data_IF_052675226792
#
_entry.id   IF_052675226792
#
_cell.length_a   1.000
_cell.length_b   1.000
_cell.length_c   1.000
_cell.angle_alpha   90.00
_cell.angle_beta   90.00
_cell.angle_gamma   90.00
#
_symmetry.space_group_name_H-M   'P 1'
#
loop_
_entity.id
_entity.type
_entity.pdbx_description
1 polymer ?
#
# COMPACT_ATOMS: atom_id res chain seq x y z
N UNK A 1 10.27 -17.51 -8.22
CA UNK A 1 11.71 -17.36 -8.60
C UNK A 1 12.88 -17.72 -7.53
N UNK A 2 13.94 -18.29 -8.14
CA UNK A 2 14.97 -18.61 -6.71
C UNK A 2 15.26 -17.76 -5.57
N UNK A 3 14.89 -17.70 -4.61
CA UNK A 3 14.29 -16.82 -3.71
C UNK A 3 15.79 -16.73 -2.80
N UNK A 4 17.25 -16.36 -3.13
CA UNK A 4 18.17 -16.42 -2.69
C UNK A 4 18.23 -15.07 -1.60
N UNK A 5 18.73 -15.32 -0.57
CA UNK A 5 18.93 -14.36 0.10
C UNK A 5 20.51 -13.56 0.44
N UNK A 6 20.87 -12.24 0.51
CA UNK A 6 22.08 -11.65 0.19
C UNK A 6 22.49 -10.73 1.45
N UNK A 7 23.84 -10.98 1.96
CA UNK A 7 23.57 -9.81 3.54
C UNK A 7 24.15 -8.67 2.92
N UNK A 8 23.96 -7.67 3.28
CA UNK A 8 24.30 -6.34 3.27
C UNK A 8 24.65 -6.56 5.21
N UNK A 9 25.90 -5.46 4.79
CA UNK A 9 26.09 -4.70 6.16
C UNK A 9 25.72 -3.44 6.17
N UNK A 10 25.19 -2.79 7.02
CA UNK A 10 24.98 -1.18 7.17
C UNK A 10 24.77 -0.63 8.45
N UNK A 11 25.54 0.48 8.46
CA UNK A 11 25.44 1.38 9.85
C UNK A 11 24.21 1.84 9.96
N UNK A 12 23.41 1.68 10.98
CA UNK A 12 21.76 2.37 11.46
C UNK A 12 22.06 3.49 12.94
N UNK A 13 21.50 4.54 12.76
CA UNK A 13 21.64 5.52 14.15
C UNK A 13 21.11 4.43 15.21
N UNK A 14 21.66 5.00 16.68
CA UNK A 14 21.70 3.92 17.54
C UNK A 14 20.03 4.01 18.08
N UNK A 15 19.39 5.59 18.15
CA UNK A 15 18.13 5.53 18.14
C UNK A 15 16.83 5.35 17.83
N UNK A 16 17.58 5.47 16.30
CA UNK A 16 16.50 4.05 15.08
C UNK A 16 16.60 2.36 15.58
N UNK A 17 17.39 2.18 15.78
CA UNK A 17 18.00 0.55 16.32
C UNK A 17 17.07 0.71 17.37
N UNK A 18 17.34 1.46 18.34
CA UNK A 18 16.48 1.20 19.80
C UNK A 18 14.74 1.28 19.12
N UNK A 19 14.65 2.39 18.85
CA UNK A 19 13.10 2.54 18.36
C UNK A 19 12.47 0.67 17.63
N UNK A 20 13.75 0.41 16.85
CA UNK A 20 13.21 -0.06 16.29
C UNK A 20 12.69 -1.81 16.76
N UNK A 21 14.06 -1.92 17.57
CA UNK A 21 13.66 -3.18 18.51
C UNK A 21 12.63 -3.18 19.40
N UNK A 22 12.78 -1.78 20.38
CA UNK A 22 11.39 -1.69 20.99
C UNK A 22 9.93 -2.18 20.01
N UNK A 23 9.74 -1.75 18.55
CA UNK A 23 8.60 -1.79 18.05
C UNK A 23 8.49 -3.06 17.82
N UNK A 24 9.69 -4.21 17.47
CA UNK A 24 9.69 -5.98 17.06
C UNK A 24 9.21 -6.20 18.05
N UNK A 25 10.18 -6.37 19.26
CA UNK A 25 9.71 -6.76 20.65
C UNK A 25 11.00 -8.55 20.31
N UNK A 26 9.99 -9.70 20.04
CA UNK A 26 10.43 -10.89 19.84
C UNK A 26 10.82 -11.38 18.59
N UNK A 27 10.66 -10.41 17.24
CA UNK A 27 10.91 -10.89 16.17
C UNK A 27 12.04 -10.40 15.56
N UNK A 28 12.60 -11.50 14.55
CA UNK A 28 14.03 -11.01 13.95
C UNK A 28 13.70 -9.45 12.98
N UNK A 29 15.10 -8.75 13.60
CA UNK A 29 15.19 -7.95 12.44
C UNK A 29 15.26 -7.92 11.62
N UNK A 30 16.32 -9.07 10.82
CA UNK A 30 16.54 -8.87 9.31
C UNK A 30 15.17 -9.03 8.77
N UNK A 31 13.78 -10.10 9.52
CA UNK A 31 12.76 -9.79 8.93
C UNK A 31 11.86 -8.64 8.70
N UNK A 32 11.90 -7.37 10.19
CA UNK A 32 11.51 -6.44 9.70
C UNK A 32 11.72 -5.26 8.52
N UNK A 33 13.63 -5.25 8.71
CA UNK A 33 14.06 -5.02 7.76
C UNK A 33 13.62 -5.37 6.36
N UNK A 34 13.82 -6.42 5.95
CA UNK A 34 13.22 -6.81 4.80
C UNK A 34 12.16 -6.90 4.37
N UNK A 35 10.81 -6.84 5.21
CA UNK A 35 9.27 -6.29 5.05
C UNK A 35 9.14 -4.64 5.05
N UNK A 36 10.23 -3.87 5.78
CA UNK A 36 10.05 -2.44 5.82
C UNK A 36 10.85 -1.74 3.90
N UNK A 37 12.04 -2.44 3.52
CA UNK A 37 12.46 -2.23 2.26
C UNK A 37 11.75 -2.80 1.59
N UNK A 38 10.71 -3.92 1.73
CA UNK A 38 9.73 -4.20 0.17
C UNK A 38 9.13 -3.24 0.38
N UNK A 39 8.14 -2.35 1.28
CA UNK A 39 6.92 -1.62 1.34
C UNK A 39 7.68 -0.62 1.19
N UNK A 40 8.77 0.12 1.10
CA UNK A 40 9.76 0.97 0.94
C UNK A 40 10.06 1.60 -0.50
N UNK A 41 10.27 0.51 -1.13
CA UNK A 41 10.60 0.23 -2.89
C UNK A 41 8.83 0.07 -3.01
N UNK A 42 7.67 -0.32 -2.92
CA UNK A 42 7.04 -0.40 -3.29
C UNK A 42 6.15 0.91 -3.47
N UNK A 43 6.21 1.59 -2.43
CA UNK A 43 6.08 3.10 -1.76
C UNK A 43 6.69 3.89 -2.99
N UNK A 44 7.89 3.89 -3.16
CA UNK A 44 8.66 4.52 -3.85
C UNK A 44 8.09 4.59 -5.91
N UNK A 45 8.04 3.27 -6.02
CA UNK A 45 7.06 2.93 -7.20
C UNK A 45 5.63 3.76 -7.40
N UNK A 46 5.08 3.63 -6.39
CA UNK A 46 3.63 4.18 -6.13
C UNK A 46 4.01 5.71 -6.36
N UNK A 47 4.78 6.19 -6.08
CA UNK A 47 4.94 7.94 -6.17
C UNK A 47 5.71 8.21 -7.62
N UNK A 48 6.42 7.77 -8.16
CA UNK A 48 6.76 7.39 -9.47
C UNK A 48 5.75 7.75 -10.00
N UNK A 49 4.70 6.33 -10.16
CA UNK A 49 3.39 6.47 -10.93
C UNK A 49 2.28 7.45 -10.80
N UNK A 50 1.91 8.12 -9.37
CA UNK A 50 1.51 9.21 -8.90
C UNK A 50 2.09 10.30 -10.12
N UNK A 51 3.30 11.00 -10.00
CA UNK A 51 3.82 11.67 -10.36
C UNK A 51 3.86 12.17 -11.68
N UNK A 52 3.82 10.48 -12.39
CA UNK A 52 3.72 10.06 -13.74
C UNK A 52 2.64 10.93 -14.32
N UNK A 53 1.38 10.63 -13.64
CA UNK A 53 0.01 11.05 -13.46
C UNK A 53 -0.45 12.38 -13.80
N UNK A 54 0.26 12.80 -12.30
CA UNK A 54 -0.30 14.48 -12.45
C UNK A 54 0.45 15.02 -13.73
N UNK A 55 1.61 14.43 -13.78
CA UNK A 55 2.12 15.41 -14.80
C UNK A 55 1.40 15.17 -16.67
N UNK A 56 0.57 14.39 -16.46
CA UNK A 56 -0.03 13.93 -17.50
C UNK A 56 -1.80 14.74 -17.49
N UNK A 57 -2.30 14.83 -16.18
CA UNK A 57 -3.80 15.68 -16.01
C UNK A 57 -3.75 16.02 -15.40
N UNK A 58 -2.89 16.82 -14.82
CA UNK A 58 -2.91 17.98 -13.72
C UNK A 58 -2.36 17.22 -12.37
N UNK A 59 -2.65 17.67 -11.09
CA UNK A 59 -2.80 17.33 -9.89
C UNK A 59 -3.89 16.93 -8.99
N UNK A 60 -3.89 16.28 -8.62
CA UNK A 60 -5.28 15.29 -8.27
C UNK A 60 -6.58 16.32 -7.29
N UNK A 61 -7.71 16.58 -7.79
CA UNK A 61 -8.60 16.92 -7.23
C UNK A 61 -9.65 16.21 -6.31
N UNK A 62 -9.12 16.46 -5.20
CA UNK A 62 -9.38 15.77 -3.80
C UNK A 62 -11.12 15.73 -3.64
N UNK A 63 -11.71 17.12 -4.09
CA UNK A 63 -13.21 17.71 -3.88
C UNK A 63 -13.91 16.70 -5.03
N UNK A 64 -12.83 16.81 -5.86
CA UNK A 64 -13.75 15.87 -7.31
C UNK A 64 -13.75 14.24 -6.73
N UNK A 65 -12.62 14.20 -6.47
CA UNK A 65 -12.89 12.58 -5.92
C UNK A 65 -13.38 11.98 -4.90
N UNK A 66 -13.57 12.75 -4.04
CA UNK A 66 -14.67 12.46 -2.98
C UNK A 66 -16.30 12.51 -3.28
N UNK A 67 -16.23 13.83 -4.41
CA UNK A 67 -17.79 13.68 -4.82
C UNK A 67 -18.19 12.12 -5.80
N UNK A 68 -17.11 12.08 -6.19
CA UNK A 68 -17.15 10.42 -7.35
C UNK A 68 -17.47 8.84 -5.99
N UNK A 69 -16.38 9.46 -5.23
CA UNK A 69 -16.69 8.26 -4.25
C UNK A 69 -18.27 8.31 -3.44
N UNK A 70 -18.31 9.59 -3.11
CA UNK A 70 -19.63 9.09 -2.36
C UNK A 70 -21.08 8.98 -3.46
N UNK A 71 -20.99 8.98 -4.60
CA UNK A 71 -21.78 8.94 -5.94
C UNK A 71 -21.89 7.08 -6.34
N UNK A 72 -20.45 6.64 -6.13
CA UNK A 72 -20.43 4.94 -6.01
C UNK A 72 -20.54 4.63 -4.59
N UNK A 73 -20.84 5.03 -3.51
CA UNK A 73 -21.18 4.56 -2.31
C UNK A 73 -22.97 4.56 -2.20
N UNK A 74 -23.33 5.66 -2.56
CA UNK A 74 -24.94 5.49 -2.55
C UNK A 74 -25.80 4.79 -3.81
N UNK A 75 -24.95 4.17 -4.52
CA UNK A 75 -25.60 2.92 -5.29
C UNK A 75 -25.78 1.63 -4.23
N UNK A 76 -26.42 1.02 -3.19
CA UNK A 76 -27.15 -0.07 -3.16
C UNK A 76 -28.02 -0.83 -3.57
N UNK A 77 -27.90 -1.62 -4.39
CA UNK A 77 -29.25 -2.97 -4.09
C UNK A 77 -30.46 -2.25 -5.19
N UNK A 78 -30.08 -2.85 -6.29
CA UNK A 78 -31.41 -3.30 -7.18
C UNK A 78 -30.93 -4.26 -8.55
N UNK A 79 -30.05 -5.39 -7.72
CA UNK A 79 -30.20 -6.73 -8.14
C UNK A 79 -30.29 -7.86 -7.49
N UNK A 80 -31.57 -7.51 -7.29
CA UNK A 80 -32.39 -8.56 -6.34
C UNK A 80 -34.36 -8.67 -6.86
N UNK A 81 -34.13 -8.91 -8.59
CA UNK A 81 -35.06 -8.83 -9.48
C UNK A 81 -35.47 -9.80 -10.05
N UNK A 82 -35.74 -11.33 -9.98
CA UNK A 82 -36.56 -12.39 -10.27
C UNK A 82 -35.29 -13.05 -11.57
N UNK A 83 -34.90 -14.52 -10.78
CA UNK A 83 -34.79 -15.32 -10.99
C UNK A 83 -35.94 -16.72 -10.29
N UNK A 84 -37.22 -15.99 -10.67
CA UNK A 84 -38.00 -17.13 -10.33
C UNK A 84 -37.88 -18.70 -10.50
N UNK A 85 -38.14 -19.35 -10.07
CA UNK A 85 -37.82 -20.72 -10.20
C UNK A 85 -39.22 -21.71 -10.89
N UNK A 86 -38.80 -22.15 -12.21
CA UNK A 86 -39.75 -22.71 -12.81
C UNK A 86 -39.44 -24.14 -13.25
N UNK A 87 -39.99 -25.18 -12.31
CA UNK A 87 -40.05 -26.29 -12.31
C UNK A 87 -39.65 -27.27 -13.91
#
# INVERSE_FOLDING_TARGET
>A
MSGGTRKFSVTIPEELAATVQARIGSASFSAYVSKALARQVERDNLRELVVAAESQHGPVDRAGVEGKRALLRTEPEDRSGGHTSAA
#
